data_IF_390559423389
#
_entry.id   IF_390559423389
#
_cell.length_a   1.000
_cell.length_b   1.000
_cell.length_c   1.000
_cell.angle_alpha   90.00
_cell.angle_beta   90.00
_cell.angle_gamma   90.00
#
_symmetry.space_group_name_H-M   'P 1'
#
loop_
_entity.id
_entity.type
_entity.pdbx_description
1 polymer ?
#
# COMPACT_ATOMS: atom_id res chain seq x y z
N UNK A 1 -4.83 -19.57 -13.68
CA UNK A 1 -3.55 -20.49 -13.63
C UNK A 1 -2.69 -20.79 -12.43
N UNK A 2 -2.46 -19.99 -11.27
CA UNK A 2 -1.78 -20.18 -10.03
C UNK A 2 -2.14 -21.80 -9.24
N UNK A 3 -3.23 -21.85 -8.83
CA UNK A 3 -3.73 -23.17 -8.50
C UNK A 3 -3.79 -24.34 -9.38
N UNK A 4 -3.52 -24.20 -10.63
CA UNK A 4 -3.06 -25.64 -11.45
C UNK A 4 -1.31 -25.97 -11.48
N UNK A 5 -0.88 -24.80 -11.36
CA UNK A 5 0.67 -24.76 -11.77
C UNK A 5 1.08 -25.52 -10.26
N UNK A 6 0.64 -24.89 -9.28
CA UNK A 6 1.14 -25.42 -7.80
C UNK A 6 0.50 -26.89 -7.86
N UNK A 7 -0.62 -27.16 -7.83
CA UNK A 7 -1.19 -28.58 -7.79
C UNK A 7 -0.17 -29.33 -8.72
N UNK A 8 0.56 -29.18 -9.79
CA UNK A 8 1.25 -30.21 -10.38
C UNK A 8 2.46 -30.40 -9.54
N UNK A 9 3.01 -29.40 -8.94
CA UNK A 9 4.35 -29.83 -8.40
C UNK A 9 4.31 -30.28 -6.90
N UNK A 10 2.80 -30.24 -6.61
CA UNK A 10 2.75 -30.96 -5.10
C UNK A 10 1.86 -32.70 -5.03
N UNK A 11 1.39 -32.70 -6.58
CA UNK A 11 1.31 -33.95 -6.87
C UNK A 11 2.79 -34.71 -7.31
N UNK A 12 3.46 -34.26 -7.45
CA UNK A 12 5.30 -34.97 -7.86
C UNK A 12 5.95 -34.89 -6.43
N UNK A 13 5.14 -34.82 -5.31
CA UNK A 13 5.39 -34.85 -4.04
C UNK A 13 4.90 -35.91 -3.61
N UNK A 14 3.33 -36.50 -4.08
CA UNK A 14 3.08 -37.15 -3.32
C UNK A 14 3.50 -38.40 -2.86
N UNK A 15 4.65 -39.30 -3.90
CA UNK A 15 5.22 -40.62 -3.71
C UNK A 15 6.47 -40.25 -2.24
N UNK A 16 6.56 -39.10 -2.08
CA UNK A 16 7.97 -38.71 -0.63
C UNK A 16 6.46 -38.14 0.50
N UNK A 17 5.72 -37.92 0.58
CA UNK A 17 5.00 -37.11 1.81
C UNK A 17 3.15 -37.36 1.89
N UNK A 18 2.96 -38.44 1.01
CA UNK A 18 1.71 -38.94 1.18
C UNK A 18 0.56 -38.22 0.20
N UNK A 19 -0.74 -38.67 0.29
CA UNK A 19 -1.70 -37.83 -1.09
C UNK A 19 -2.29 -36.67 -0.09
N UNK A 20 -1.86 -36.43 1.51
CA UNK A 20 -2.30 -35.50 2.10
C UNK A 20 -1.69 -34.01 1.70
N UNK A 21 -0.34 -34.53 1.21
CA UNK A 21 0.12 -33.30 0.75
C UNK A 21 -0.34 -31.90 -0.34
N UNK A 22 -1.50 -32.85 -1.23
CA UNK A 22 -2.41 -31.74 -2.03
C UNK A 22 -2.83 -31.07 -1.64
N UNK A 23 -3.46 -31.09 -0.68
CA UNK A 23 -4.23 -29.74 0.23
C UNK A 23 -3.47 -28.42 0.58
N UNK A 24 -1.96 -28.34 0.35
CA UNK A 24 -1.56 -27.67 0.51
C UNK A 24 -1.28 -26.62 -0.42
N UNK A 25 -2.19 -26.85 -1.64
CA UNK A 25 -2.62 -26.31 -2.95
C UNK A 25 -3.33 -24.85 -2.71
N UNK A 26 -4.14 -25.51 -1.54
CA UNK A 26 -5.13 -24.44 -1.49
C UNK A 26 -4.24 -23.12 -0.66
N UNK A 27 -4.06 -23.04 0.50
CA UNK A 27 -3.32 -21.51 1.31
C UNK A 27 -2.27 -21.59 0.37
N UNK A 28 -1.36 -22.16 -0.73
CA UNK A 28 -0.35 -21.97 -0.86
C UNK A 28 -0.50 -20.69 -1.94
N UNK A 29 -1.62 -21.02 -3.01
CA UNK A 29 -2.62 -20.42 -3.97
C UNK A 29 -3.08 -19.59 -3.65
N UNK A 30 -3.71 -19.11 -2.13
CA UNK A 30 -3.93 -18.23 -1.50
C UNK A 30 -3.09 -17.25 -1.34
N UNK A 31 -2.22 -17.60 -0.40
CA UNK A 31 -1.12 -16.73 -0.29
C UNK A 31 -0.33 -16.04 -1.76
N UNK A 32 0.18 -17.06 -2.37
CA UNK A 32 0.48 -16.43 -3.78
C UNK A 32 -0.36 -15.06 -4.42
N UNK A 33 -1.61 -15.72 -4.72
CA UNK A 33 -2.66 -14.71 -4.64
C UNK A 33 -2.62 -13.03 -4.93
N UNK A 34 -2.60 -13.45 -3.11
CA UNK A 34 -2.76 -12.13 -2.32
C UNK A 34 -1.48 -11.69 -2.19
N UNK A 35 -0.04 -11.75 -2.77
CA UNK A 35 1.33 -11.14 -2.88
C UNK A 35 0.98 -10.48 -3.96
N UNK A 36 0.31 -11.33 -5.20
CA UNK A 36 0.34 -10.61 -6.53
C UNK A 36 -0.82 -8.92 -6.56
N UNK A 37 -1.74 -9.33 -5.39
CA UNK A 37 -2.88 -8.32 -5.70
C UNK A 37 -2.57 -7.28 -4.46
N UNK A 38 -1.51 -7.33 -3.56
CA UNK A 38 -0.97 -6.46 -3.05
C UNK A 38 -0.13 -5.57 -3.88
N UNK A 39 0.62 -6.43 -4.07
CA UNK A 39 1.97 -5.69 -5.52
C UNK A 39 0.95 -5.05 -6.39
N UNK A 40 -0.27 -5.37 -7.12
CA UNK A 40 -0.77 -4.41 -7.84
C UNK A 40 -1.25 -3.44 -6.50
N UNK A 41 -1.95 -3.27 -5.78
CA UNK A 41 -2.36 -2.07 -4.96
C UNK A 41 -1.22 -1.27 -4.68
N UNK A 42 -0.19 -1.66 -4.03
CA UNK A 42 0.58 -0.45 -3.96
C UNK A 42 1.23 -0.21 -5.45
N UNK A 43 1.10 -0.91 -6.27
CA UNK A 43 1.73 -0.18 -7.71
C UNK A 43 0.77 0.69 -8.12
N UNK A 44 -0.88 0.77 -7.97
CA UNK A 44 -1.83 1.90 -8.31
C UNK A 44 -2.03 2.79 -7.05
N UNK A 45 -1.53 2.92 -6.06
CA UNK A 45 -1.15 3.82 -5.14
C UNK A 45 0.01 4.51 -5.14
N UNK A 46 1.22 4.09 -5.65
CA UNK A 46 2.36 4.85 -5.72
C UNK A 46 2.86 5.81 -7.54
N UNK A 47 1.39 5.02 -8.11
CA UNK A 47 1.19 5.92 -9.74
C UNK A 47 0.73 7.38 -9.85
N UNK A 48 -0.17 7.68 -8.27
CA UNK A 48 -0.39 8.63 -8.21
C UNK A 48 -0.46 9.36 -6.69
N UNK A 49 0.39 9.52 -6.12
CA UNK A 49 0.90 10.02 -5.06
C UNK A 49 -0.01 10.81 -4.31
N UNK A 50 -0.94 11.71 -4.83
CA UNK A 50 -1.09 12.98 -4.62
C UNK A 50 -3.20 12.74 -5.00
N UNK A 51 -3.72 11.90 -5.07
CA UNK A 51 -4.73 11.74 -5.02
C UNK A 51 -5.67 12.27 -3.69
N UNK A 52 -4.69 12.26 -2.06
CA UNK A 52 -5.73 12.64 -1.19
C UNK A 52 -5.86 11.40 -0.08
N UNK A 53 -5.34 10.15 -0.74
CA UNK A 53 -5.17 9.00 -0.25
C UNK A 53 -4.23 9.55 1.31
N UNK A 54 -4.68 8.42 2.47
CA UNK A 54 -4.21 8.29 3.52
C UNK A 54 -2.82 8.02 3.41
N UNK A 55 -2.15 7.35 2.55
CA UNK A 55 -0.83 6.96 2.33
C UNK A 55 -0.10 7.69 1.17
N UNK A 56 -0.84 8.72 0.77
CA UNK A 56 -0.42 10.14 -0.57
C UNK A 56 0.53 11.02 0.47
N UNK A 57 1.33 11.53 -0.67
CA UNK A 57 1.97 12.94 0.07
C UNK A 57 0.88 13.60 0.64
N UNK A 58 1.11 14.74 1.14
CA UNK A 58 0.29 15.73 2.45
C UNK A 58 0.57 16.95 1.66
N UNK A 59 -0.20 17.15 0.39
CA UNK A 59 0.28 18.39 -0.36
C UNK A 59 -0.38 19.74 0.02
N UNK A 60 -1.45 19.18 0.83
CA UNK A 60 -1.77 20.60 1.62
C UNK A 60 -1.27 20.82 2.58
N UNK A 61 -0.60 20.34 3.71
CA UNK A 61 0.29 20.59 4.63
C UNK A 61 1.31 21.17 4.18
N UNK A 62 2.17 20.67 2.81
CA UNK A 62 3.27 21.35 2.37
C UNK A 62 3.02 22.94 1.88
N UNK A 63 1.60 22.69 1.15
CA UNK A 63 1.23 24.27 0.74
C UNK A 63 1.27 24.85 1.69
N UNK A 64 0.28 24.66 2.87
CA UNK A 64 0.14 25.21 3.74
C UNK A 64 1.29 26.23 4.79
N UNK A 65 2.09 25.17 4.75
CA UNK A 65 3.87 25.58 5.52
C UNK A 65 4.22 26.46 4.67
N UNK A 66 4.63 26.11 3.34
CA UNK A 66 4.96 27.31 2.55
C UNK A 66 4.01 28.52 2.54
N UNK A 67 2.48 28.74 2.79
CA UNK A 67 2.06 29.84 2.65
C UNK A 67 2.28 30.65 4.00
N UNK A 68 2.52 30.09 5.25
CA UNK A 68 3.32 30.62 6.37
C UNK A 68 4.37 31.17 5.65
N UNK A 69 5.71 30.69 5.83
CA UNK A 69 7.11 30.90 5.35
C UNK A 69 6.79 31.79 4.33
N UNK A 70 6.47 32.03 3.35
CA UNK A 70 5.98 33.46 2.87
C UNK A 70 5.50 34.56 3.36
N UNK A 71 4.60 34.17 3.81
CA UNK A 71 3.78 35.43 5.08
C UNK A 71 4.45 36.05 5.76
N UNK A 72 5.40 34.97 6.54
CA UNK A 72 6.58 35.13 7.59
C UNK A 72 7.46 36.31 6.62
N UNK A 73 8.14 36.06 5.64
CA UNK A 73 9.12 37.03 5.20
C UNK A 73 8.38 38.10 4.77
N UNK A 74 6.90 38.43 4.76
CA UNK A 74 6.24 39.00 4.17
C UNK A 74 6.19 40.75 5.57
N UNK A 75 6.30 39.83 6.80
CA UNK A 75 6.06 40.32 8.05
C UNK A 75 4.44 40.44 8.22
N UNK A 76 3.69 39.66 7.86
CA UNK A 76 2.21 39.74 7.70
C UNK A 76 1.95 39.14 9.14
N UNK A 77 0.87 39.69 9.95
CA UNK A 77 0.89 38.83 11.30
C UNK A 77 -0.70 37.55 11.37
N UNK A 78 -0.98 37.91 10.60
CA UNK A 78 -2.06 36.92 10.25
C UNK A 78 -2.04 35.46 8.98
N UNK A 79 -1.42 34.76 10.16
CA UNK A 79 -0.64 33.65 9.74
C UNK A 79 -2.02 32.14 9.60
N UNK A 80 -1.84 31.64 8.57
CA UNK A 80 -3.13 30.48 8.94
C UNK A 80 -2.35 29.61 9.63
N UNK A 81 -3.08 29.08 10.22
CA UNK A 81 -3.35 27.44 11.44
C UNK A 81 -2.26 26.66 10.16
N UNK A 82 -0.74 26.30 10.86
CA UNK A 82 -0.32 24.97 10.45
C UNK A 82 -1.54 23.46 10.60
N UNK A 83 -1.52 23.11 9.64
CA UNK A 83 -2.47 21.77 9.36
C UNK A 83 -2.08 20.79 10.45
N UNK A 84 -2.56 19.94 11.53
CA UNK A 84 -2.35 19.45 12.27
C UNK A 84 -2.51 17.96 12.11
N UNK A 85 -1.78 16.69 12.24
CA UNK A 85 -1.96 15.07 12.52
C UNK A 85 -3.84 14.89 12.59
N UNK A 86 -4.14 14.20 12.22
CA UNK A 86 -6.00 13.92 12.66
C UNK A 86 -5.48 12.15 12.33
N UNK A 87 -6.13 11.43 13.54
CA UNK A 87 -5.94 10.08 13.76
C UNK A 87 -4.78 9.02 13.34
N UNK A 88 -3.50 9.85 13.24
CA UNK A 88 -2.24 10.02 12.90
C UNK A 88 -1.94 9.86 11.16
N UNK A 89 -2.69 10.57 10.58
CA UNK A 89 -2.44 10.68 9.44
C UNK A 89 -2.29 12.36 9.32
N UNK A 90 -1.40 12.65 8.09
CA UNK A 90 -1.59 14.23 7.92
C UNK A 90 -2.13 14.29 6.15
N UNK A 91 -2.97 15.05 6.03
CA UNK A 91 -3.71 15.53 4.99
C UNK A 91 -3.16 16.75 3.91
#
# INVERSE_FOLDING_TARGET
MLPFGLLGEFSKMIEKFGENIIWLTIPFSMILGWVFLVLEQIGESTENPFEGSANDIPVTQINRNIEIDLREMLGDKDLPPAIIVDNNILM
#
